data_IF_062446030704
#
_entry.id   IF_062446030704
#
_cell.length_a   1.000
_cell.length_b   1.000
_cell.length_c   1.000
_cell.angle_alpha   90.00
_cell.angle_beta   90.00
_cell.angle_gamma   90.00
#
_symmetry.space_group_name_H-M   'P 1'
#
loop_
_entity.id
_entity.type
_entity.pdbx_description
1 polymer ?
#
# COMPACT_ATOMS: atom_id res chain seq x y z
N UNK A 1 -13.29 23.35 20.55
CA UNK A 1 -12.58 24.42 20.97
C UNK A 1 -12.03 25.49 20.39
N UNK A 2 -11.35 25.05 18.72
CA UNK A 2 -11.04 26.38 17.46
C UNK A 2 -12.44 27.19 17.16
N UNK A 3 -13.41 26.11 16.26
CA UNK A 3 -14.39 26.36 16.50
C UNK A 3 -15.58 27.11 16.40
N UNK A 4 -15.66 26.52 18.23
CA UNK A 4 -16.25 27.48 19.34
C UNK A 4 -15.86 29.25 19.51
N UNK A 5 -14.52 29.51 19.35
CA UNK A 5 -13.64 30.07 19.28
C UNK A 5 -13.94 30.85 18.40
N UNK A 6 -13.85 30.58 17.33
CA UNK A 6 -14.52 31.39 16.11
C UNK A 6 -15.76 31.96 16.01
N UNK A 7 -16.46 31.36 16.70
CA UNK A 7 -18.28 31.64 16.22
C UNK A 7 -18.00 32.20 17.25
N UNK A 8 -17.28 32.69 18.94
CA UNK A 8 -17.82 33.90 19.49
C UNK A 8 -17.16 35.13 18.57
N UNK A 9 -16.33 35.27 17.82
CA UNK A 9 -15.49 36.71 17.53
C UNK A 9 -16.44 36.88 15.93
N UNK A 10 -16.57 36.19 15.55
CA UNK A 10 -16.95 35.95 13.61
C UNK A 10 -19.00 35.96 13.64
N UNK A 11 -19.34 35.14 14.09
CA UNK A 11 -20.69 34.93 14.97
C UNK A 11 -21.26 33.97 13.77
N UNK A 12 -21.77 34.57 13.21
CA UNK A 12 -22.56 33.51 11.55
C UNK A 12 -22.07 33.65 10.86
N UNK A 13 -20.79 34.65 10.47
CA UNK A 13 -19.52 34.43 9.22
C UNK A 13 -18.96 33.14 9.60
N UNK A 14 -18.13 32.46 10.66
CA UNK A 14 -18.14 31.55 10.49
C UNK A 14 -18.72 30.46 9.13
N UNK A 15 -19.85 30.54 9.24
CA UNK A 15 -20.50 29.31 7.73
C UNK A 15 -19.72 29.86 7.08
N UNK A 16 -19.05 30.58 6.16
CA UNK A 16 -18.30 31.05 4.94
C UNK A 16 -16.94 30.52 5.18
N UNK A 17 -16.59 30.12 6.09
CA UNK A 17 -15.57 29.08 6.55
C UNK A 17 -15.93 27.96 6.81
N UNK A 18 -16.97 27.41 7.13
CA UNK A 18 -17.11 26.29 6.83
C UNK A 18 -17.50 25.59 5.64
N UNK A 19 -18.15 26.74 4.46
CA UNK A 19 -18.35 26.37 3.33
C UNK A 19 -17.24 26.37 2.70
N UNK A 20 -16.34 27.18 2.77
CA UNK A 20 -14.69 27.14 2.47
C UNK A 20 -14.17 25.06 2.43
N UNK A 21 -14.66 25.01 3.72
CA UNK A 21 -14.04 23.63 4.44
C UNK A 21 -14.94 22.38 3.08
N UNK A 22 -16.21 22.76 3.24
CA UNK A 22 -16.85 21.55 2.39
C UNK A 22 -16.83 21.69 0.63
N UNK A 23 -16.18 22.85 0.42
CA UNK A 23 -15.79 23.30 -0.93
C UNK A 23 -14.39 22.42 -0.92
N UNK A 24 -13.16 22.36 -0.13
CA UNK A 24 -12.01 21.54 -0.25
C UNK A 24 -12.26 20.08 -0.17
N UNK A 25 -13.33 19.07 0.31
CA UNK A 25 -13.63 18.07 0.47
C UNK A 25 -13.70 17.42 -0.52
N UNK A 26 -14.27 17.83 -1.97
CA UNK A 26 -13.96 17.04 -2.91
C UNK A 26 -12.51 17.09 -3.95
N UNK A 27 -11.99 17.63 -3.60
CA UNK A 27 -10.58 18.08 -3.66
C UNK A 27 -9.49 17.27 -3.31
N UNK A 28 -10.07 16.78 -1.85
CA UNK A 28 -9.36 15.65 -0.85
C UNK A 28 -9.74 14.07 -1.06
N UNK A 29 -10.71 13.96 -1.94
CA UNK A 29 -11.32 12.72 -2.49
C UNK A 29 -10.91 12.41 -3.45
N UNK A 30 -10.53 13.29 -4.68
CA UNK A 30 -9.73 13.43 -5.93
C UNK A 30 -8.51 12.83 -5.72
N UNK A 31 -7.71 13.66 -4.84
CA UNK A 31 -6.82 13.37 -4.25
C UNK A 31 -6.49 11.80 -3.89
N UNK A 32 -6.81 11.90 -3.16
CA UNK A 32 -7.18 10.76 -2.41
C UNK A 32 -7.12 9.39 -3.43
N UNK A 33 -7.83 9.36 -4.43
CA UNK A 33 -8.00 8.55 -5.98
C UNK A 33 -6.75 8.25 -6.46
N UNK A 34 -6.00 9.67 -7.27
CA UNK A 34 -4.96 9.91 -7.55
C UNK A 34 -3.79 9.18 -6.65
N UNK A 35 -3.46 9.56 -5.24
CA UNK A 35 -2.38 8.58 -4.77
C UNK A 35 -2.63 7.22 -4.72
N UNK A 36 -3.83 6.55 -4.39
CA UNK A 36 -3.71 5.10 -3.87
C UNK A 36 -3.46 4.16 -5.48
N UNK A 37 -4.29 5.06 -6.85
CA UNK A 37 -3.41 4.53 -7.75
C UNK A 37 -2.31 4.41 -8.62
N UNK A 38 -1.44 5.89 -7.81
CA UNK A 38 -0.48 6.01 -8.28
C UNK A 38 0.71 4.89 -7.47
N UNK A 39 0.45 4.88 -5.80
CA UNK A 39 0.72 4.11 -5.01
C UNK A 39 0.97 2.67 -5.35
N UNK A 40 -0.52 1.98 -5.60
CA UNK A 40 -0.48 1.00 -5.84
C UNK A 40 0.51 0.29 -7.52
N UNK A 41 0.53 0.97 -8.35
CA UNK A 41 1.93 0.89 -9.21
C UNK A 41 2.85 1.09 -9.14
N UNK A 42 3.33 1.90 -7.91
CA UNK A 42 4.78 2.17 -7.60
C UNK A 42 4.98 0.67 -6.71
N UNK A 43 4.13 0.68 -5.76
CA UNK A 43 4.58 -1.33 -5.26
C UNK A 43 5.00 -2.00 -6.13
N UNK A 44 4.11 -2.67 -7.43
CA UNK A 44 4.03 -3.27 -8.35
C UNK A 44 5.49 -2.98 -8.52
N UNK A 45 6.05 -1.92 -9.30
CA UNK A 45 7.20 -2.00 -10.06
C UNK A 45 8.59 -2.33 -8.84
N UNK A 46 8.13 -2.15 -8.05
CA UNK A 46 8.96 -2.06 -6.69
C UNK A 46 9.77 -3.26 -6.60
N UNK A 47 8.18 -4.49 -6.15
CA UNK A 47 7.88 -5.50 -5.94
C UNK A 47 8.69 -6.30 -7.33
N UNK A 48 8.62 -6.30 -8.77
CA UNK A 48 9.69 -6.49 -9.84
C UNK A 48 10.82 -6.31 -9.92
N UNK A 49 11.31 -5.22 -9.11
CA UNK A 49 12.60 -5.00 -9.19
C UNK A 49 13.77 -5.85 -8.52
N UNK A 50 12.29 -6.18 -6.92
CA UNK A 50 13.17 -6.60 -6.04
C UNK A 50 13.60 -8.50 -6.04
N UNK A 51 12.34 -8.21 -6.90
CA UNK A 51 12.08 -10.55 -7.28
C UNK A 51 13.17 -10.32 -8.59
N UNK A 52 13.87 -9.79 -9.39
CA UNK A 52 14.32 -9.86 -10.62
C UNK A 52 15.91 -9.44 -9.91
N UNK A 53 16.25 -8.89 -8.92
CA UNK A 53 17.32 -8.69 -7.67
C UNK A 53 17.44 -10.25 -6.98
N UNK A 54 16.46 -10.31 -6.81
CA UNK A 54 16.68 -11.99 -5.82
C UNK A 54 17.05 -12.86 -7.10
N UNK A 55 16.56 -13.04 -8.02
CA UNK A 55 16.83 -14.19 -9.00
C UNK A 55 17.69 -13.64 -9.43
N UNK A 56 19.03 -12.89 -9.82
CA UNK A 56 19.81 -12.32 -10.06
C UNK A 56 21.00 -12.98 -9.23
N UNK A 57 20.85 -12.63 -8.06
CA UNK A 57 20.98 -12.84 -6.70
C UNK A 57 21.67 -14.51 -6.36
N UNK A 58 20.52 -15.11 -6.47
CA UNK A 58 20.45 -16.55 -6.54
C UNK A 58 21.35 -17.37 -8.04
N UNK A 59 21.20 -16.46 -9.07
CA UNK A 59 22.19 -16.98 -10.57
C UNK A 59 23.98 -16.52 -10.45
N UNK A 60 24.13 -15.80 -9.40
CA UNK A 60 24.88 -14.99 -9.43
C UNK A 60 26.65 -15.34 -10.31
N UNK A 61 26.82 -16.86 -9.74
CA UNK A 61 28.05 -17.99 -10.49
C UNK A 61 27.99 -18.07 -11.59
N UNK A 62 26.94 -18.73 -11.95
CA UNK A 62 26.66 -18.35 -13.38
C UNK A 62 26.58 -17.13 -14.42
N UNK A 63 26.28 -16.02 -13.96
CA UNK A 63 26.19 -14.65 -14.56
C UNK A 63 27.24 -14.04 -13.97
N UNK A 64 28.57 -14.48 -13.41
CA UNK A 64 30.03 -14.43 -13.86
C UNK A 64 30.42 -15.09 -14.83
N UNK A 65 30.22 -16.06 -14.70
CA UNK A 65 30.95 -17.24 -15.78
C UNK A 65 30.84 -16.85 -17.39
N UNK A 66 29.51 -16.23 -17.62
CA UNK A 66 28.91 -15.87 -18.68
C UNK A 66 29.26 -14.22 -18.72
N UNK A 67 29.59 -13.61 -17.94
CA UNK A 67 30.12 -11.89 -18.41
C UNK A 67 28.92 -11.48 -18.55
N UNK A 68 27.84 -11.62 -18.11
CA UNK A 68 26.02 -11.10 -17.93
C UNK A 68 25.89 -9.87 -17.00
N UNK A 69 26.40 -9.40 -16.14
CA UNK A 69 26.42 -8.43 -15.56
C UNK A 69 26.30 -7.24 -15.55
N UNK A 70 26.66 -6.65 -16.90
CA UNK A 70 26.39 -5.33 -17.36
C UNK A 70 25.11 -5.16 -18.24
N UNK A 71 24.28 -5.82 -19.10
CA UNK A 71 23.61 -6.43 -19.58
C UNK A 71 22.30 -6.76 -18.36
N UNK A 72 22.39 -7.69 -17.55
CA UNK A 72 21.32 -7.37 -16.28
C UNK A 72 21.25 -6.52 -15.55
N UNK A 73 22.52 -5.84 -14.91
CA UNK A 73 22.57 -4.44 -14.60
C UNK A 73 21.55 -3.08 -15.56
N UNK A 74 21.72 -3.47 -16.69
CA UNK A 74 20.86 -2.66 -17.38
C UNK A 74 19.57 -2.24 -17.39
N UNK A 75 19.37 -4.00 -17.47
CA UNK A 75 17.64 -4.49 -17.16
C UNK A 75 17.50 -3.72 -15.89
N UNK A 76 18.14 -4.18 -14.65
CA UNK A 76 17.25 -3.87 -13.62
C UNK A 76 17.34 -2.29 -13.48
N UNK A 77 18.07 -1.31 -13.93
CA UNK A 77 18.26 0.05 -14.50
C UNK A 77 17.24 0.44 -15.42
N UNK A 78 16.53 -0.21 -16.58
CA UNK A 78 15.29 0.23 -16.79
C UNK A 78 13.81 -0.14 -16.10
N UNK A 79 14.12 -1.37 -15.44
CA UNK A 79 12.85 -0.77 -14.16
C UNK A 79 12.55 0.11 -12.88
N UNK A 80 14.27 0.66 -12.67
CA UNK A 80 14.31 1.86 -11.12
C UNK A 80 14.19 3.02 -12.69
N UNK A 81 13.98 3.39 -13.62
CA UNK A 81 13.63 4.77 -14.61
C UNK A 81 12.14 4.35 -14.07
N UNK A 82 11.69 3.65 -14.49
CA UNK A 82 10.12 3.58 -14.18
C UNK A 82 9.49 3.49 -12.95
N UNK A 83 10.41 2.95 -11.83
CA UNK A 83 9.89 3.34 -9.99
C UNK A 83 10.14 5.05 -10.21
N UNK A 84 11.69 6.05 -10.18
CA UNK A 84 11.48 6.78 -10.46
C UNK A 84 10.86 7.61 -10.66
N UNK A 85 10.51 7.42 -12.31
CA UNK A 85 8.87 8.07 -12.85
C UNK A 85 8.19 8.34 -12.01
N UNK A 86 7.47 7.51 -12.13
CA UNK A 86 5.92 6.94 -10.59
C UNK A 86 6.33 7.49 -9.87
N UNK A 87 7.73 7.65 -9.30
CA UNK A 87 7.79 8.36 -7.97
C UNK A 87 8.08 9.55 -7.72
N UNK A 88 8.16 10.34 -8.93
CA UNK A 88 8.49 11.90 -9.12
C UNK A 88 7.31 12.34 -9.51
N UNK A 89 6.09 11.76 -10.43
CA UNK A 89 4.97 11.75 -10.44
C UNK A 89 4.07 12.00 -8.96
N UNK A 90 4.35 10.52 -8.13
CA UNK A 90 3.94 10.99 -6.37
C UNK A 90 4.35 12.27 -5.95
N UNK A 91 5.33 12.72 -5.97
CA UNK A 91 5.70 14.11 -5.36
C UNK A 91 5.65 14.75 -5.82
N UNK A 92 5.73 15.03 -6.86
CA UNK A 92 4.33 16.37 -7.85
C UNK A 92 3.35 16.15 -7.39
N UNK A 93 2.55 15.26 -7.26
CA UNK A 93 0.95 15.36 -6.76
C UNK A 93 1.09 15.60 -5.02
N UNK A 94 1.82 15.03 -4.63
CA UNK A 94 1.93 15.33 -3.06
C UNK A 94 2.51 16.99 -2.97
N UNK A 95 3.42 17.48 -3.38
CA UNK A 95 3.68 18.85 -3.16
C UNK A 95 2.47 19.87 -4.09
N UNK A 96 1.62 19.60 -4.99
CA UNK A 96 0.47 20.52 -5.49
C UNK A 96 -0.41 20.27 -4.75
N UNK A 97 -0.48 19.24 -3.74
CA UNK A 97 -1.52 19.15 -2.95
C UNK A 97 -1.17 19.80 -1.67
N UNK A 98 -0.23 19.94 -0.68
CA UNK A 98 0.68 20.29 0.07
C UNK A 98 0.79 21.82 0.35
N UNK A 99 0.62 22.17 -1.23
CA UNK A 99 0.17 23.55 -1.41
C UNK A 99 -0.87 24.30 -1.47
N UNK A 100 -1.58 23.19 -2.08
CA UNK A 100 -3.04 23.69 -1.56
C UNK A 100 -3.42 23.84 -0.61
N UNK A 101 -3.64 22.78 0.30
CA UNK A 101 -3.88 22.67 1.76
C UNK A 101 -3.00 23.91 2.44
N UNK A 102 -1.77 24.12 2.05
CA UNK A 102 -1.25 25.64 3.12
C UNK A 102 -2.06 26.50 2.62
N UNK A 103 -2.78 26.86 1.41
CA UNK A 103 -3.24 28.02 0.42
C UNK A 103 -4.76 28.36 1.54
N UNK A 104 -5.42 26.73 1.63
CA UNK A 104 -6.42 26.62 2.16
C UNK A 104 -7.04 27.63 3.80
N UNK A 105 -6.58 27.70 4.87
CA UNK A 105 -6.28 29.02 5.82
C UNK A 105 -6.79 30.23 5.41
N UNK A 106 -5.33 30.59 4.03
CA UNK A 106 -5.25 31.89 4.00
C UNK A 106 -6.58 32.17 2.93
N UNK A 107 -7.04 31.26 1.97
CA UNK A 107 -8.14 31.77 1.52
C UNK A 107 -9.48 31.71 2.47
N UNK A 108 -9.56 30.66 3.56
CA UNK A 108 -10.40 30.96 4.78
C UNK A 108 -10.68 31.86 5.12
N UNK A 109 -9.58 32.71 5.84
CA UNK A 109 -9.71 33.69 6.92
C UNK A 109 -9.63 34.84 5.70
N UNK A 110 -9.66 35.35 4.60
CA UNK A 110 -9.68 36.03 3.95
C UNK A 110 -11.29 36.22 2.75
N UNK A 111 -11.95 34.87 3.06
CA UNK A 111 -13.20 34.94 2.80
C UNK A 111 -14.43 35.42 4.00
N UNK A 112 -13.67 34.98 5.00
CA UNK A 112 -14.62 35.06 6.49
C UNK A 112 -14.22 36.90 6.64
N UNK A 113 -13.08 37.64 6.37
CA UNK A 113 -13.38 38.86 6.82
C UNK A 113 -13.97 39.95 5.21
N UNK A 114 -13.80 39.19 4.50
CA UNK A 114 -14.67 39.81 3.45
C UNK A 114 -16.18 39.81 3.56
N UNK A 115 -16.49 38.28 4.28
CA UNK A 115 -18.04 38.57 4.13
C UNK A 115 -18.35 38.78 5.59
N UNK A 116 -17.56 39.48 6.61
CA UNK A 116 -17.91 39.96 7.64
C UNK A 116 -17.70 41.76 7.09
N UNK A 117 -17.35 42.26 6.37
CA UNK A 117 -17.50 43.46 6.23
C UNK A 117 -18.57 43.81 5.02
N UNK A 118 -18.45 42.82 4.26
CA UNK A 118 -20.07 42.91 2.83
C UNK A 118 -21.21 42.92 3.53
N UNK A 119 -21.66 41.43 4.27
CA UNK A 119 -22.81 40.80 4.51
C UNK A 119 -23.47 41.68 5.43
N UNK A 120 -22.49 42.21 6.86
CA UNK A 120 -23.01 42.46 8.43
C UNK A 120 -22.90 43.62 8.23
N UNK A 121 -22.17 44.56 7.52
CA UNK A 121 -21.50 45.91 7.69
C UNK A 121 -20.99 46.60 8.41
N UNK A 122 -20.34 45.29 9.50
CA UNK A 122 -19.80 45.64 10.28
C UNK A 122 -18.40 46.59 10.15
N UNK A 123 -17.41 47.60 11.13
CA UNK A 123 -16.42 47.69 10.68
C UNK A 123 -15.36 46.82 11.43
N UNK A 124 -14.12 46.32 10.35
CA UNK A 124 -13.12 45.17 10.76
C UNK A 124 -12.48 46.15 11.85
N UNK A 125 -12.31 45.44 13.16
CA UNK A 125 -11.40 45.85 13.98
C UNK A 125 -10.12 45.44 13.97
N UNK A 126 -8.83 45.81 14.22
CA UNK A 126 -7.61 44.88 14.31
C UNK A 126 -7.46 43.79 15.01
N UNK A 127 -8.62 43.89 16.29
CA UNK A 127 -9.07 42.85 17.20
C UNK A 127 -9.19 42.03 16.67
N UNK A 128 -10.35 41.65 16.14
CA UNK A 128 -10.88 40.85 15.37
C UNK A 128 -10.15 40.31 14.18
N UNK A 129 -9.46 40.72 13.37
CA UNK A 129 -9.04 40.66 12.39
C UNK A 129 -7.58 39.53 13.16
N UNK A 130 -7.12 39.95 13.81
CA UNK A 130 -6.05 38.97 14.53
C UNK A 130 -6.06 37.92 15.53
N UNK A 131 -7.64 37.90 15.67
CA UNK A 131 -7.96 36.88 16.68
C UNK A 131 -8.80 35.88 15.60
N UNK A 132 -9.10 36.55 14.39
CA UNK A 132 -9.55 35.16 13.27
C UNK A 132 -8.29 34.82 12.67
N UNK A 133 -7.10 35.15 12.80
CA UNK A 133 -6.01 34.96 11.63
C UNK A 133 -5.32 33.83 12.84
N UNK A 134 -5.65 34.01 14.33
CA UNK A 134 -5.25 33.18 15.24
C UNK A 134 -5.50 31.83 15.39
N UNK A 135 -6.82 32.16 14.83
CA UNK A 135 -7.50 30.66 14.93
C UNK A 135 -7.82 29.87 13.66
N UNK A 136 -7.68 30.41 12.99
CA UNK A 136 -6.98 30.24 11.00
C UNK A 136 -5.91 29.21 11.18
N UNK A 137 -5.07 29.76 11.70
CA UNK A 137 -3.08 29.23 12.05
C UNK A 137 -3.34 28.17 12.68
N UNK A 138 -4.48 27.85 14.30
CA UNK A 138 -4.32 27.13 14.96
C UNK A 138 -5.28 25.96 14.44
N UNK A 139 -6.30 25.98 13.67
CA UNK A 139 -6.70 25.01 12.75
C UNK A 139 -6.19 24.01 11.89
N UNK A 140 -5.33 25.36 10.96
CA UNK A 140 -4.46 24.93 9.93
C UNK A 140 -3.85 23.32 10.64
N UNK A 141 -2.95 23.18 11.48
CA UNK A 141 -2.30 22.25 12.22
C UNK A 141 -3.16 20.93 12.17
N UNK A 142 -4.07 20.97 12.56
CA UNK A 142 -5.63 20.17 12.59
C UNK A 142 -5.67 19.67 11.43
N UNK A 143 -6.25 20.57 10.22
CA UNK A 143 -6.87 20.29 8.94
C UNK A 143 -5.26 19.52 8.65
N UNK A 144 -4.21 19.92 8.38
CA UNK A 144 -3.10 19.37 7.97
C UNK A 144 -2.76 17.88 8.24
N UNK A 145 -3.14 17.46 9.70
CA UNK A 145 -3.24 16.46 10.28
C UNK A 145 -3.88 15.23 9.47
N UNK A 146 -5.23 15.89 9.23
CA UNK A 146 -6.00 14.87 8.68
C UNK A 146 -5.90 14.16 7.15
N UNK A 147 -5.50 15.41 6.02
CA UNK A 147 -4.45 14.04 5.13
C UNK A 147 -3.59 13.43 4.94
N UNK A 148 -2.50 13.85 6.32
CA UNK A 148 -1.47 13.44 6.53
C UNK A 148 -2.01 11.68 6.90
N UNK A 149 -2.87 11.45 7.84
CA UNK A 149 -3.41 10.42 8.34
C UNK A 149 -4.51 9.56 6.98
N UNK A 150 -4.93 10.24 6.70
CA UNK A 150 -5.90 9.81 5.55
C UNK A 150 -4.55 8.93 4.45
N UNK A 151 -3.55 9.61 3.91
CA UNK A 151 -2.28 8.91 3.29
C UNK A 151 -1.44 7.79 4.11
N UNK A 152 -1.65 7.89 5.29
CA UNK A 152 -1.21 6.32 5.81
C UNK A 152 -1.80 5.43 6.33
N UNK A 153 -3.34 5.40 6.58
CA UNK A 153 -4.54 4.60 6.37
C UNK A 153 -4.08 4.07 5.08
N UNK A 154 -4.18 4.61 4.45
CA UNK A 154 -3.82 4.36 2.27
C UNK A 154 -2.86 2.90 2.84
N UNK A 155 -2.03 3.76 2.91
CA UNK A 155 -0.92 2.65 3.20
C UNK A 155 -0.68 1.53 3.94
N UNK A 156 -1.14 1.66 5.03
CA UNK A 156 -1.20 0.49 6.01
C UNK A 156 -2.61 -0.04 5.30
N UNK A 157 -3.43 0.09 4.97
CA UNK A 157 -4.55 -0.81 3.99
C UNK A 157 -4.11 -1.83 2.87
N UNK A 158 -3.09 -1.01 1.82
CA UNK A 158 -2.65 -1.59 1.25
C UNK A 158 -1.99 -2.54 1.20
N UNK A 159 -0.97 -2.22 2.70
CA UNK A 159 0.06 -3.18 2.85
C UNK A 159 -1.16 -4.35 3.93
N UNK A 160 -1.81 -4.38 4.33
CA UNK A 160 -2.87 -4.97 4.86
C UNK A 160 -3.52 -6.19 3.99
N UNK A 161 -3.96 -5.16 3.12
CA UNK A 161 -4.81 -6.70 1.91
C UNK A 161 -3.61 -7.38 1.58
N UNK A 162 -2.42 -6.79 1.05
CA UNK A 162 -1.10 -8.07 0.47
C UNK A 162 -0.72 -8.79 1.78
N UNK A 163 -0.68 -8.26 3.44
CA UNK A 163 -0.69 -9.64 4.52
C UNK A 163 -1.95 -10.53 4.10
N UNK A 164 -3.06 -9.85 4.61
CA UNK A 164 -4.04 -10.74 4.59
C UNK A 164 -4.29 -12.20 3.24
N UNK A 165 -3.56 -11.80 1.58
CA UNK A 165 -3.77 -12.16 0.53
C UNK A 165 -2.67 -13.27 1.10
N UNK A 166 -1.78 -13.22 1.58
CA UNK A 166 -0.61 -14.10 1.56
C UNK A 166 -0.67 -14.95 3.09
N UNK A 167 -1.26 -15.13 4.27
CA UNK A 167 -1.65 -15.40 4.79
C UNK A 167 -3.25 -16.51 4.49
N UNK A 168 -3.59 -16.26 3.62
CA UNK A 168 -5.05 -16.78 2.89
C UNK A 168 -4.98 -17.88 1.87
N UNK A 169 -3.57 -17.55 1.59
CA UNK A 169 -2.68 -18.53 0.95
C UNK A 169 -3.06 -20.33 1.44
N UNK A 170 -3.64 -21.49 0.14
CA UNK A 170 -3.70 -22.34 0.65
C UNK A 170 -2.50 -23.12 1.27
N UNK A 171 -2.17 -23.82 2.34
CA UNK A 171 -1.47 -24.33 2.97
C UNK A 171 -1.82 -25.94 2.50
N UNK A 172 -0.23 -26.41 2.36
CA UNK A 172 -0.09 -27.55 2.26
C UNK A 172 -1.01 -28.54 2.55
N UNK A 173 -1.74 -29.87 2.38
CA UNK A 173 -2.56 -30.48 3.37
C UNK A 173 -1.86 -31.49 4.09
N UNK A 174 -2.59 -31.56 5.25
CA UNK A 174 -1.54 -32.55 6.68
C UNK A 174 -1.62 -34.02 6.00
N UNK A 175 -0.87 -34.35 5.62
CA UNK A 175 -0.87 -35.81 5.47
C UNK A 175 -0.83 -36.81 6.42
N UNK A 176 -1.54 -37.25 6.67
CA UNK A 176 -2.10 -38.05 8.10
C UNK A 176 -1.11 -39.16 7.70
N UNK A 177 -0.26 -39.89 8.76
CA UNK A 177 0.60 -40.52 8.80
C UNK A 177 -0.70 -42.12 8.95
N UNK A 178 -0.77 -42.91 7.75
CA UNK A 178 -1.84 -43.95 7.75
C UNK A 178 -1.01 -45.51 8.00
N UNK A 179 0.44 -45.23 8.87
CA UNK A 179 1.12 -46.40 8.86
C UNK A 179 0.21 -46.92 10.57
N UNK A 180 0.58 -48.53 10.68
CA UNK A 180 -0.21 -48.84 11.72
C UNK A 180 1.00 -48.86 12.52
N UNK A 181 1.17 -48.52 13.67
CA UNK A 181 2.06 -48.45 14.88
C UNK A 181 2.25 -50.10 15.27
N UNK A 182 1.47 -50.73 14.66
CA UNK A 182 1.97 -52.46 15.02
C UNK A 182 3.10 -52.87 14.05
N UNK A 183 2.99 -52.40 12.93
CA UNK A 183 3.90 -52.78 12.04
C UNK A 183 5.53 -52.31 11.94
N UNK A 184 5.92 -52.72 12.96
CA UNK A 184 7.69 -51.71 12.97
C UNK A 184 8.46 -52.10 11.50
N UNK A 185 7.97 -53.22 10.71
CA UNK A 185 9.48 -53.78 9.61
C UNK A 185 9.04 -52.81 8.69
N UNK A 186 7.87 -51.51 8.40
CA UNK A 186 8.32 -51.08 7.01
C UNK A 186 7.86 -49.44 7.71
N UNK A 187 9.39 -49.06 6.82
CA UNK A 187 9.22 -47.18 7.32
C UNK A 187 8.97 -46.01 6.48
N UNK A 188 8.42 -46.79 5.16
CA UNK A 188 7.85 -46.31 4.05
C UNK A 188 6.88 -47.22 3.11
N UNK A 189 5.77 -46.52 3.40
CA UNK A 189 4.71 -47.38 2.45
C UNK A 189 3.80 -46.10 1.90
N UNK A 190 3.85 -46.51 0.15
CA UNK A 190 3.19 -45.75 -0.49
C UNK A 190 1.88 -46.47 -1.14
N UNK A 191 0.90 -46.77 -1.48
CA UNK A 191 0.09 -47.32 -1.80
C UNK A 191 -0.82 -46.86 -3.11
N UNK A 192 -0.69 -46.92 -4.58
CA UNK A 192 -1.40 -46.10 -5.09
C UNK A 192 -1.45 -44.97 -4.98
N UNK A 193 -0.42 -44.18 -5.34
CA UNK A 193 -0.50 -42.93 -4.64
C UNK A 193 0.13 -41.94 -5.80
N UNK A 194 -0.50 -40.91 -5.62
CA UNK A 194 -0.47 -39.82 -7.20
C UNK A 194 0.16 -38.51 -6.36
N UNK A 195 1.17 -37.90 -7.15
CA UNK A 195 1.18 -36.42 -6.83
C UNK A 195 1.56 -35.33 -7.73
N UNK A 196 0.62 -34.15 -7.57
CA UNK A 196 1.08 -33.06 -8.44
C UNK A 196 1.27 -31.77 -7.75
N UNK A 197 2.35 -30.62 -8.46
CA UNK A 197 2.45 -29.99 -7.85
C UNK A 197 1.61 -28.46 -8.18
N UNK A 198 0.87 -28.87 -8.59
CA UNK A 198 -0.58 -27.38 -8.40
C UNK A 198 -1.90 -27.84 -7.77
N UNK A 199 -2.24 -27.05 -6.92
CA UNK A 199 -3.66 -27.71 -6.79
C UNK A 199 -5.35 -26.77 -7.54
N UNK A 200 -4.60 -26.21 -8.57
CA UNK A 200 -5.58 -25.98 -9.48
C UNK A 200 -5.84 -27.49 -10.74
N UNK A 201 -7.12 -27.96 -10.32
CA UNK A 201 -7.80 -28.89 -10.73
C UNK A 201 -6.97 -29.97 -11.22
N UNK A 202 -7.08 -31.01 -9.95
CA UNK A 202 -6.49 -32.48 -10.45
C UNK A 202 -6.82 -32.76 -12.30
N UNK A 203 -8.13 -32.46 -12.78
CA UNK A 203 -8.18 -32.52 -14.28
C UNK A 203 -8.02 -31.33 -15.16
N UNK A 204 -6.67 -30.54 -14.84
CA UNK A 204 -6.40 -29.53 -15.97
C UNK A 204 -5.20 -30.20 -15.56
N UNK A 205 -4.05 -30.21 -14.54
CA UNK A 205 -2.65 -30.21 -14.41
C UNK A 205 -2.47 -31.71 -14.12
N UNK A 206 -1.55 -32.08 -15.29
CA UNK A 206 -1.15 -33.63 -15.38
C UNK A 206 -0.35 -34.07 -14.06
N UNK A 207 -0.82 -35.31 -13.16
CA UNK A 207 0.37 -35.49 -11.97
C UNK A 207 1.63 -36.27 -12.36
N UNK A 208 2.50 -35.36 -12.09
CA UNK A 208 3.95 -35.52 -12.09
C UNK A 208 4.50 -37.26 -11.89
N UNK A 209 3.62 -37.63 -10.70
CA UNK A 209 4.30 -38.89 -10.56
C UNK A 209 2.80 -40.04 -10.09
N UNK A 210 2.22 -40.85 -10.69
CA UNK A 210 1.18 -41.70 -10.61
C UNK A 210 0.59 -42.88 -10.22
N UNK A 211 -0.04 -43.25 -9.31
CA UNK A 211 0.31 -44.60 -9.42
C UNK A 211 1.27 -45.43 -8.70
N UNK A 212 1.71 -44.27 -7.73
CA UNK A 212 3.14 -45.38 -7.39
C UNK A 212 3.05 -45.90 -6.03
N UNK A 213 3.26 -47.22 -6.01
CA UNK A 213 3.52 -48.36 -5.20
C UNK A 213 4.75 -48.64 -4.64
N UNK A 214 4.98 -48.42 -3.64
CA UNK A 214 6.46 -48.57 -3.16
C UNK A 214 6.66 -48.71 -1.60
N UNK A 215 7.13 -50.15 -1.19
CA UNK A 215 7.16 -50.65 0.36
C UNK A 215 8.57 -50.52 0.21
N UNK A 216 9.23 -49.96 1.81
CA UNK A 216 10.76 -49.69 2.05
C UNK A 216 10.67 -50.23 3.64
N UNK A 217 11.46 -51.55 4.09
CA UNK A 217 11.43 -52.09 5.03
C UNK A 217 12.81 -51.44 6.01
N UNK A 218 12.63 -51.92 7.37
CA UNK A 218 13.66 -51.28 8.05
C UNK A 218 15.27 -52.09 7.56
N UNK A 219 16.38 -50.79 7.84
CA UNK A 219 17.38 -51.61 7.21
C UNK A 219 17.68 -51.75 5.95
N UNK A 220 17.24 -51.72 5.17
CA UNK A 220 17.44 -51.67 3.43
C UNK A 220 17.89 -50.26 2.87
N UNK A 221 18.79 -50.09 1.98
CA UNK A 221 19.48 -49.76 1.25
C UNK A 221 18.80 -49.72 0.30
N UNK A 222 18.08 -48.66 -0.70
CA UNK A 222 17.40 -48.24 -1.71
C UNK A 222 17.90 -47.57 -2.30
N UNK A 223 18.37 -47.50 -3.59
CA UNK A 223 19.15 -46.61 -4.77
C UNK A 223 17.83 -46.23 -5.73
N UNK A 224 17.09 -45.29 -5.54
CA UNK A 224 16.12 -44.34 -6.79
C UNK A 224 17.07 -43.86 -8.00
N UNK A 225 16.77 -44.86 -9.28
CA UNK A 225 17.39 -44.43 -10.53
C UNK A 225 16.06 -44.00 -10.91
#
# INVERSE_FOLDING_TARGET
>A
MCLIGLYSVIEKNVFYGIATICFFLPFNFFTFKVFTKIQKKQMQTKDARLKMITDILSGIKILKLYAWEIPMGKMIMKNRQAEVSLQKRMHFCTTLTSIAFNAYPIVATIVCLIGYIIFDGKQLTPEIAFLTLLFFNLMRSSIYAIPQLTQQMIKAKISFDRIQKFLLEDEVPEIKNTMDPSNKDTIVELYNSTFSWSHEDFEASIPVLKSLTLEIKEGELIGII
#
